data_IF_679078991031
#
_entry.id   IF_679078991031
#
_cell.length_a   1.000
_cell.length_b   1.000
_cell.length_c   1.000
_cell.angle_alpha   90.00
_cell.angle_beta   90.00
_cell.angle_gamma   90.00
#
_symmetry.space_group_name_H-M   'P 1'
#
loop_
_entity.id
_entity.type
_entity.pdbx_description
1 polymer ?
#
# COMPACT_ATOMS: atom_id res chain seq x y z
N UNK A 1 24.72 -3.34 -18.57
CA UNK A 1 23.82 -2.83 -17.51
C UNK A 1 24.50 -2.20 -16.87
N UNK A 2 25.49 -1.53 -15.83
CA UNK A 2 26.16 -1.63 -14.77
C UNK A 2 25.51 -2.24 -13.44
N UNK A 3 26.51 -2.62 -12.07
CA UNK A 3 25.60 -3.05 -11.23
C UNK A 3 24.95 -1.61 -10.74
N UNK A 4 23.77 -1.82 -9.68
CA UNK A 4 22.86 -1.16 -9.41
C UNK A 4 23.83 -0.02 -8.45
N UNK A 5 23.48 1.24 -8.16
CA UNK A 5 24.24 1.85 -7.34
C UNK A 5 24.12 1.55 -5.67
N UNK A 6 25.06 1.99 -5.01
CA UNK A 6 24.54 1.87 -3.60
C UNK A 6 23.78 2.81 -3.05
N UNK A 7 22.45 2.43 -2.48
CA UNK A 7 21.75 3.39 -1.86
C UNK A 7 22.01 3.38 -0.44
N UNK A 8 22.20 2.03 0.35
CA UNK A 8 22.30 2.05 1.89
C UNK A 8 23.32 1.22 2.23
N UNK A 9 23.82 0.84 3.08
CA UNK A 9 24.92 0.23 4.06
C UNK A 9 24.62 -0.12 5.19
N UNK A 10 24.51 -0.97 5.99
CA UNK A 10 23.95 -1.51 7.42
C UNK A 10 25.65 -2.16 7.67
N UNK A 11 25.56 -1.35 8.77
CA UNK A 11 27.17 -1.74 9.61
C UNK A 11 27.39 -1.92 10.96
N UNK A 12 27.74 -2.89 11.40
CA UNK A 12 27.18 -4.16 12.66
C UNK A 12 28.66 -3.96 13.06
N UNK A 13 28.99 -3.17 13.88
CA UNK A 13 30.76 -3.01 14.51
C UNK A 13 31.11 -2.85 13.73
N UNK A 14 31.13 -1.74 12.99
CA UNK A 14 32.47 -1.50 12.00
C UNK A 14 32.43 -2.34 10.85
N UNK A 15 31.78 -3.16 10.58
CA UNK A 15 31.77 -4.01 9.73
C UNK A 15 30.36 -3.68 8.57
N UNK A 16 30.62 -3.88 7.19
CA UNK A 16 29.29 -3.76 6.57
C UNK A 16 29.28 -4.71 6.20
N UNK A 17 28.06 -5.06 6.91
CA UNK A 17 27.46 -6.61 7.08
C UNK A 17 26.20 -6.63 5.74
N UNK A 18 25.66 -5.47 5.09
CA UNK A 18 24.72 -5.64 4.13
C UNK A 18 24.95 -4.50 3.42
N UNK A 19 24.71 -4.79 2.43
CA UNK A 19 24.91 -3.35 0.80
C UNK A 19 23.28 -3.58 0.18
N UNK A 20 22.75 -2.43 0.49
CA UNK A 20 21.40 -2.00 -0.59
C UNK A 20 21.40 -1.61 -1.94
N UNK A 21 21.21 -1.84 -2.83
CA UNK A 21 21.48 -1.31 -4.66
C UNK A 21 19.95 -0.76 -5.04
N UNK A 22 20.08 0.39 -5.81
CA UNK A 22 19.02 0.82 -6.14
C UNK A 22 19.09 1.69 -7.26
N UNK A 23 18.16 2.76 -7.06
CA UNK A 23 17.93 3.34 -7.56
C UNK A 23 16.55 4.53 -6.68
N UNK A 24 17.27 6.04 -6.72
CA UNK A 24 16.07 6.77 -5.68
C UNK A 24 16.41 8.18 -6.23
N UNK A 25 14.89 8.68 -6.13
CA UNK A 25 14.95 10.49 -6.40
C UNK A 25 14.02 11.03 -5.83
N UNK A 26 14.68 11.96 -4.82
CA UNK A 26 13.55 12.56 -4.52
C UNK A 26 13.06 13.97 -5.59
N UNK A 27 12.02 14.79 -5.20
CA UNK A 27 11.07 15.50 -5.81
C UNK A 27 10.63 16.78 -4.86
N UNK A 28 11.19 17.57 -5.23
CA UNK A 28 10.52 19.16 -4.62
C UNK A 28 9.20 19.64 -4.90
N UNK A 29 8.67 20.45 -3.80
CA UNK A 29 7.15 20.59 -3.91
C UNK A 29 6.44 21.41 -5.37
N UNK A 30 7.40 21.71 -6.15
CA UNK A 30 7.22 21.91 -7.65
C UNK A 30 7.46 20.72 -8.64
N UNK A 31 7.52 20.00 -8.12
CA UNK A 31 8.57 18.62 -9.09
C UNK A 31 9.94 18.65 -9.60
N UNK A 32 10.44 19.57 -9.12
CA UNK A 32 11.74 19.63 -9.40
C UNK A 32 12.66 18.68 -8.84
N UNK A 33 13.46 18.19 -9.81
CA UNK A 33 14.44 16.49 -8.69
C UNK A 33 15.45 17.43 -8.10
N UNK A 34 15.16 17.21 -6.91
CA UNK A 34 16.52 17.69 -5.90
C UNK A 34 17.31 17.00 -5.41
N UNK A 35 17.24 15.32 -5.90
CA UNK A 35 18.04 13.86 -5.16
C UNK A 35 18.15 12.93 -6.63
N UNK A 36 18.92 12.94 -6.99
CA UNK A 36 18.77 11.49 -7.91
C UNK A 36 20.03 10.25 -7.37
N UNK A 37 19.62 9.36 -7.27
CA UNK A 37 20.99 8.08 -7.30
C UNK A 37 20.86 7.06 -8.15
N UNK A 38 20.94 6.13 -9.07
CA UNK A 38 21.17 5.41 -9.77
C UNK A 38 20.10 5.88 -11.11
N UNK A 39 20.05 4.60 -11.56
CA UNK A 39 19.12 4.43 -12.96
C UNK A 39 17.61 4.61 -12.96
N UNK A 40 17.24 5.55 -12.62
CA UNK A 40 15.85 6.38 -11.92
C UNK A 40 14.86 6.38 -12.77
N UNK A 41 15.36 6.36 -14.57
CA UNK A 41 14.42 6.23 -15.74
C UNK A 41 14.37 4.64 -16.24
N UNK A 42 14.48 3.34 -15.16
CA UNK A 42 14.78 2.45 -15.53
C UNK A 42 13.15 2.22 -15.64
N UNK A 43 12.41 1.47 -16.49
CA UNK A 43 10.65 1.08 -16.26
C UNK A 43 11.01 0.21 -14.89
N UNK A 44 9.56 0.58 -14.25
CA UNK A 44 9.20 -0.45 -13.09
C UNK A 44 7.85 -1.02 -12.66
N UNK A 45 7.26 -1.96 -12.57
CA UNK A 45 6.25 -1.82 -12.14
C UNK A 45 5.63 -1.31 -10.56
N UNK A 46 5.48 -0.36 -10.83
CA UNK A 46 4.79 0.53 -9.42
C UNK A 46 3.80 -0.75 -8.31
N UNK A 47 3.30 -1.86 -8.88
CA UNK A 47 3.07 -2.44 -7.71
C UNK A 47 2.03 -2.16 -6.92
N UNK A 48 1.78 -2.18 -5.91
CA UNK A 48 1.37 -1.50 -4.69
C UNK A 48 1.52 -0.35 -4.01
N UNK A 49 2.44 0.32 -4.75
CA UNK A 49 2.52 1.66 -4.47
C UNK A 49 1.63 2.65 -5.51
N UNK A 50 1.28 1.97 -6.44
CA UNK A 50 0.16 3.16 -7.07
C UNK A 50 -1.17 3.53 -6.31
N UNK A 51 -1.10 3.04 -5.20
CA UNK A 51 -2.26 3.06 -4.49
C UNK A 51 -3.05 4.50 -4.14
N UNK A 52 -1.70 5.41 -3.69
CA UNK A 52 -2.23 6.72 -3.90
C UNK A 52 -2.88 7.41 -4.83
N UNK A 53 -2.28 7.14 -6.20
CA UNK A 53 -2.74 7.34 -7.52
C UNK A 53 -3.89 7.55 -7.67
N UNK A 54 -4.50 5.94 -7.04
CA UNK A 54 -5.91 5.47 -7.14
C UNK A 54 -6.40 5.98 -6.21
N UNK A 55 -6.37 6.32 -5.13
CA UNK A 55 -7.55 7.17 -4.37
C UNK A 55 -7.52 8.14 -4.52
N UNK A 56 -6.28 8.94 -5.20
CA UNK A 56 -6.72 10.65 -6.16
C UNK A 56 -7.80 10.44 -6.82
N UNK A 57 -7.45 9.52 -7.89
CA UNK A 57 -8.23 9.26 -8.91
C UNK A 57 -9.75 9.58 -8.81
N UNK A 58 -10.37 8.33 -7.21
CA UNK A 58 -11.38 8.43 -6.46
C UNK A 58 -12.04 9.27 -6.24
N UNK A 59 -11.53 10.36 -5.47
CA UNK A 59 -11.61 12.10 -5.13
C UNK A 59 -11.82 12.65 -5.96
N UNK A 60 -11.24 12.42 -7.25
CA UNK A 60 -11.15 13.42 -8.73
C UNK A 60 -12.63 12.66 -9.49
N UNK A 61 -13.57 12.00 -8.90
CA UNK A 61 -14.88 11.17 -9.56
C UNK A 61 -15.71 11.64 -8.79
N UNK A 62 -15.54 12.37 -7.53
CA UNK A 62 -16.62 13.05 -6.83
C UNK A 62 -17.10 12.26 -5.51
N UNK A 63 -16.29 11.15 -5.60
CA UNK A 63 -16.55 10.21 -4.10
C UNK A 63 -15.92 11.12 -2.97
N UNK A 64 -17.28 11.41 -1.69
CA UNK A 64 -16.19 11.95 -0.38
C UNK A 64 -16.04 10.90 0.10
N UNK A 65 -14.78 10.57 0.29
CA UNK A 65 -14.09 10.19 1.99
C UNK A 65 -13.56 10.67 3.20
N UNK A 66 -13.37 9.92 3.59
CA UNK A 66 -13.13 10.53 5.54
C UNK A 66 -11.76 10.30 5.38
N UNK A 67 -10.78 11.11 6.52
CA UNK A 67 -9.15 11.08 6.13
C UNK A 67 -8.97 9.20 6.70
N UNK A 68 -9.47 8.73 7.53
CA UNK A 68 -9.34 7.02 7.83
C UNK A 68 -9.51 6.51 6.42
N UNK A 69 -10.74 6.44 5.65
CA UNK A 69 -11.24 5.82 4.16
C UNK A 69 -10.12 6.06 3.26
N UNK A 70 -9.68 7.19 3.20
CA UNK A 70 -8.28 8.07 2.30
C UNK A 70 -7.18 7.18 2.26
N UNK A 71 -6.58 7.23 3.80
CA UNK A 71 -5.78 6.24 4.80
C UNK A 71 -5.78 4.82 4.30
N UNK A 72 -6.65 3.85 4.10
CA UNK A 72 -6.96 2.84 4.01
C UNK A 72 -6.89 2.46 2.50
N UNK A 73 -7.94 3.11 1.60
CA UNK A 73 -7.10 3.30 0.44
C UNK A 73 -5.95 3.40 -0.45
N UNK A 74 -5.53 4.42 0.20
CA UNK A 74 -3.72 4.54 -0.53
C UNK A 74 -2.91 3.58 0.38
N UNK A 75 -3.03 2.62 0.88
CA UNK A 75 -2.36 1.78 1.83
C UNK A 75 -1.95 0.24 1.97
N UNK A 76 -1.73 -0.26 2.50
CA UNK A 76 -1.46 -1.56 2.08
C UNK A 76 -0.95 -2.18 3.83
N UNK A 77 -2.74 -2.02 4.33
CA UNK A 77 -3.10 -2.52 5.86
C UNK A 77 -3.08 -3.29 6.19
N UNK A 78 -2.36 -3.81 7.07
CA UNK A 78 -2.53 -5.01 7.58
C UNK A 78 -3.44 -5.99 8.27
N UNK A 79 -5.03 -5.85 8.07
CA UNK A 79 -5.77 -6.18 8.74
C UNK A 79 -6.06 -6.23 10.07
N UNK A 80 -5.80 -5.39 10.74
CA UNK A 80 -6.09 -5.11 12.01
C UNK A 80 -7.51 -4.37 12.09
N UNK A 81 -8.24 -4.78 13.26
CA UNK A 81 -9.95 -4.22 13.57
C UNK A 81 -10.07 -3.05 12.75
N UNK A 82 -9.60 -1.99 13.31
CA UNK A 82 -9.45 -0.65 12.63
C UNK A 82 -10.06 -0.81 11.23
N UNK A 83 -9.08 -1.36 10.46
CA UNK A 83 -8.93 -0.91 9.45
C UNK A 83 -10.07 -2.25 8.35
N UNK A 84 -10.20 -3.04 8.85
CA UNK A 84 -11.44 -4.23 8.89
C UNK A 84 -13.10 -3.33 9.08
N UNK A 85 -13.07 -2.29 9.94
CA UNK A 85 -13.87 -1.69 10.27
C UNK A 85 -14.23 -0.70 9.49
N UNK A 86 -13.15 0.07 8.90
CA UNK A 86 -13.10 1.22 7.91
C UNK A 86 -13.33 0.64 6.36
N UNK A 87 -12.86 -0.56 6.05
CA UNK A 87 -14.04 -1.28 4.73
C UNK A 87 -15.15 -1.64 4.95
N UNK A 88 -15.30 -2.37 6.03
CA UNK A 88 -17.07 -2.73 6.05
C UNK A 88 -17.55 -1.77 5.82
N UNK A 89 -17.09 -0.18 6.84
CA UNK A 89 -17.98 0.93 6.52
C UNK A 89 -18.12 1.28 5.34
N UNK A 90 -17.32 1.43 4.85
CA UNK A 90 -17.20 1.73 2.61
C UNK A 90 -18.05 1.20 2.33
N UNK A 91 -17.71 0.05 2.33
CA UNK A 91 -18.89 -1.16 1.60
C UNK A 91 -20.10 -0.93 1.72
N UNK A 92 -20.58 -0.76 3.34
CA UNK A 92 -21.81 -0.50 3.89
C UNK A 92 -22.44 0.92 3.36
N UNK A 93 -21.81 1.74 3.06
CA UNK A 93 -22.21 3.26 2.80
C UNK A 93 -22.76 3.16 1.45
N UNK A 94 -22.63 2.22 0.43
CA UNK A 94 -22.99 1.87 -1.12
C UNK A 94 -23.95 0.64 -0.93
N UNK A 95 -24.09 0.04 0.03
CA UNK A 95 -25.16 -1.19 0.41
C UNK A 95 -24.60 -2.39 -0.64
N UNK A 96 -23.24 -2.73 -0.14
CA UNK A 96 -22.19 -3.90 -0.50
C UNK A 96 -21.56 -4.83 0.53
N UNK A 97 -21.13 -5.56 0.25
CA UNK A 97 -20.76 -6.32 1.24
C UNK A 97 -19.09 -6.62 0.94
N UNK A 98 -17.97 -7.76 1.32
CA UNK A 98 -17.07 -7.94 1.24
C UNK A 98 -16.81 -8.82 -0.04
N UNK A 99 -18.18 -9.61 -0.38
CA UNK A 99 -17.96 -10.36 -1.30
C UNK A 99 -17.83 -9.60 -3.35
N UNK A 100 -18.30 -8.35 -3.08
CA UNK A 100 -18.19 -7.71 -4.12
C UNK A 100 -16.15 -7.10 -4.34
N UNK A 101 -15.65 -7.63 -3.40
CA UNK A 101 -14.22 -7.03 -3.10
C UNK A 101 -13.29 -7.68 -4.49
N UNK A 102 -12.80 -7.10 -5.41
CA UNK A 102 -11.76 -7.90 -6.36
C UNK A 102 -10.63 -8.63 -6.10
N UNK A 103 -10.50 -8.27 -4.63
CA UNK A 103 -8.76 -8.84 -4.14
C UNK A 103 -8.99 -10.29 -3.57
N UNK A 104 -8.00 -11.11 -3.58
CA UNK A 104 -8.43 -12.08 -2.89
C UNK A 104 -8.41 -12.74 -1.74
N UNK A 105 -9.09 -13.30 -1.10
CA UNK A 105 -8.84 -13.65 0.27
C UNK A 105 -8.05 -13.68 0.63
N UNK A 106 -6.69 -13.27 1.74
CA UNK A 106 -5.82 -13.02 1.74
C UNK A 106 -5.69 -13.35 3.43
N UNK A 107 -4.24 -13.98 3.82
CA UNK A 107 -3.54 -14.01 4.94
C UNK A 107 -3.42 -12.15 5.38
N UNK A 108 -3.65 -12.25 6.75
CA UNK A 108 -3.17 -11.10 7.33
C UNK A 108 -0.87 -10.92 7.32
N UNK A 109 -1.00 -9.78 6.98
CA UNK A 109 -0.04 -9.41 6.78
C UNK A 109 1.42 -9.36 8.00
N UNK A 110 1.00 -9.08 9.08
CA UNK A 110 1.72 -9.23 10.33
C UNK A 110 1.01 -10.70 11.19
N UNK A 111 2.18 -10.90 11.79
CA UNK A 111 1.99 -11.74 13.01
C UNK A 111 0.93 -11.47 13.88
N UNK A 112 0.67 -9.93 14.04
CA UNK A 112 -0.59 -9.78 15.50
C UNK A 112 -2.09 -9.98 14.83
N UNK A 113 -2.00 -10.05 13.74
CA UNK A 113 -3.34 -10.10 12.75
C UNK A 113 -3.75 -11.31 12.36
N UNK A 114 -2.56 -12.51 12.01
CA UNK A 114 -2.48 -13.86 11.75
C UNK A 114 -2.72 -14.73 12.24
N UNK A 115 -2.18 -14.31 14.16
CA UNK A 115 -3.05 -14.68 15.19
C UNK A 115 -4.43 -14.40 15.67
N UNK A 116 -4.64 -13.26 15.55
CA UNK A 116 -6.14 -13.00 15.56
C UNK A 116 -7.07 -13.65 14.64
N UNK A 117 -6.84 -13.48 13.30
CA UNK A 117 -7.36 -14.08 12.17
C UNK A 117 -7.44 -15.94 11.75
N UNK A 118 -6.58 -16.30 12.97
CA UNK A 118 -6.42 -18.02 12.30
C UNK A 118 -7.22 -18.51 12.56
N UNK A 119 -8.41 -18.28 13.06
CA UNK A 119 -9.74 -19.58 13.30
C UNK A 119 -11.13 -18.66 12.26
N UNK A 120 -10.28 -17.80 11.69
CA UNK A 120 -11.03 -16.95 10.91
C UNK A 120 -11.48 -17.02 9.62
N UNK A 121 -12.84 -17.55 9.05
CA UNK A 121 -12.87 -17.74 7.34
C UNK A 121 -12.00 -17.08 6.98
N UNK A 122 -11.40 -17.09 5.42
CA UNK A 122 -10.72 -16.45 4.54
C UNK A 122 -12.15 -15.47 4.48
N UNK A 123 -11.50 -13.98 3.85
CA UNK A 123 -12.80 -13.17 3.93
C UNK A 123 -11.84 -12.20 3.02
N UNK A 124 -11.49 -10.69 1.82
CA UNK A 124 -11.21 -10.42 0.83
C UNK A 124 -11.22 -9.18 1.83
N UNK A 125 -11.66 -8.66 2.85
CA UNK A 125 -11.48 -7.60 4.08
C UNK A 125 -9.89 -7.90 4.39
N UNK A 126 -9.44 -9.03 4.97
CA UNK A 126 -7.77 -9.54 5.50
C UNK A 126 -7.21 -9.30 4.13
N UNK A 127 -7.51 -8.74 3.18
CA UNK A 127 -6.14 -8.52 1.92
C UNK A 127 -5.72 -6.80 2.23
N UNK A 128 -4.21 -7.05 1.80
CA UNK A 128 -3.61 -5.52 2.28
C UNK A 128 -4.33 -4.79 1.01
N UNK A 129 -4.79 -4.81 0.17
CA UNK A 129 -5.40 -4.50 -0.87
C UNK A 129 -7.50 -4.27 -1.15
N UNK A 130 -7.97 -4.53 0.35
CA UNK A 130 -9.50 -4.24 0.35
C UNK A 130 -9.71 -3.02 0.65
N UNK A 131 -8.61 -1.56 1.05
CA UNK A 131 -8.95 -0.77 0.94
C UNK A 131 -8.99 0.02 -0.51
N UNK A 132 -8.18 -0.45 -1.19
CA UNK A 132 -8.11 0.47 -2.22
C UNK A 132 -9.58 -0.01 -3.01
N UNK A 133 -9.41 -1.60 -3.20
CA UNK A 133 -10.93 -2.05 -3.99
C UNK A 133 -12.30 -1.82 -3.45
N UNK A 134 -12.83 -1.08 -1.93
CA UNK A 134 -13.80 -0.56 -1.27
C UNK A 134 -13.86 0.78 -2.26
N UNK A 135 -12.97 1.36 -2.28
CA UNK A 135 -12.64 3.24 -2.41
C UNK A 135 -13.37 2.99 -3.88
N UNK A 136 -12.89 2.10 -4.91
CA UNK A 136 -13.19 1.93 -6.20
C UNK A 136 -14.63 1.79 -6.65
N UNK A 137 -15.78 0.83 -5.25
CA UNK A 137 -16.89 0.76 -5.72
C UNK A 137 -17.67 1.53 -5.12
N UNK A 138 -17.11 2.62 -4.44
CA UNK A 138 -18.19 3.94 -4.01
C UNK A 138 -17.88 4.74 -4.97
#
# INVERSE_FOLDING_TARGET
>A
MGAPDVLAVQVRSGLVEATHHGAAMALGPRGEVIFSVGDVERPLFYRSAIKPFQATIVLESGVELTDEEVAVAASSHVAEPVHMEIVHSMLARVGLDSSFLRCPPGPALVESSRLRLQDAKPDPVHHMCSGKHAAMLM
#
